data_IF_311558161339
#
_entry.id   IF_311558161339
#
_cell.length_a   1.000
_cell.length_b   1.000
_cell.length_c   1.000
_cell.angle_alpha   90.00
_cell.angle_beta   90.00
_cell.angle_gamma   90.00
#
_symmetry.space_group_name_H-M   'P 1'
#
loop_
_entity.id
_entity.type
_entity.pdbx_description
1 polymer ?
#
# COMPACT_ATOMS: atom_id res chain seq x y z
N UNK A 1 -16.86 10.93 -6.22
CA UNK A 1 -15.55 10.25 -6.18
C UNK A 1 -15.82 9.34 -7.42
N UNK A 2 -15.14 8.85 -8.07
CA UNK A 2 -14.98 8.30 -9.03
C UNK A 2 -15.47 6.57 -8.80
N UNK A 3 -15.73 6.09 -9.71
CA UNK A 3 -16.76 4.89 -9.85
C UNK A 3 -15.23 3.57 -9.42
N UNK A 4 -14.30 4.00 -10.31
CA UNK A 4 -12.94 2.67 -9.93
C UNK A 4 -12.14 3.31 -8.70
N UNK A 5 -12.20 4.56 -8.43
CA UNK A 5 -11.76 4.53 -7.10
C UNK A 5 -11.98 3.84 -5.79
N UNK A 6 -13.45 3.74 -5.80
CA UNK A 6 -14.12 3.09 -4.37
C UNK A 6 -14.33 1.63 -5.15
N UNK A 7 -13.98 1.76 -6.58
CA UNK A 7 -14.19 -0.25 -6.75
C UNK A 7 -13.13 -0.79 -5.84
N UNK A 8 -11.51 -0.30 -6.38
CA UNK A 8 -10.79 -0.47 -5.67
C UNK A 8 -10.95 -0.38 -3.92
N UNK A 9 -10.84 0.72 -3.71
CA UNK A 9 -10.96 0.62 -1.90
C UNK A 9 -11.84 -0.41 -1.47
N UNK A 10 -12.65 -0.72 -2.22
CA UNK A 10 -14.08 -1.94 -1.69
C UNK A 10 -13.05 -3.11 -2.22
N UNK A 11 -12.21 -3.37 -2.74
CA UNK A 11 -11.96 -4.59 -3.53
C UNK A 11 -10.92 -4.97 -2.34
N UNK A 12 -9.86 -3.73 -2.06
CA UNK A 12 -9.25 -4.15 -0.74
C UNK A 12 -9.59 -4.12 0.58
N UNK A 13 -10.48 -3.90 0.97
CA UNK A 13 -11.04 -4.23 2.46
C UNK A 13 -11.97 -5.31 2.41
N UNK A 14 -12.60 -5.62 1.01
CA UNK A 14 -13.22 -7.58 1.04
C UNK A 14 -12.21 -8.55 1.41
N UNK A 15 -11.06 -8.12 0.46
CA UNK A 15 -9.56 -8.82 0.56
C UNK A 15 -9.34 -9.03 2.15
N UNK A 16 -9.05 -8.21 2.82
CA UNK A 16 -8.75 -7.76 4.47
C UNK A 16 -9.81 -8.53 5.06
N UNK A 17 -11.00 -8.29 4.92
CA UNK A 17 -11.84 -9.06 5.38
C UNK A 17 -12.19 -10.56 5.14
N UNK A 18 -11.63 -10.86 4.43
CA UNK A 18 -11.74 -12.48 4.01
C UNK A 18 -10.57 -13.27 4.21
N UNK A 19 -9.41 -12.31 4.58
CA UNK A 19 -8.08 -13.10 5.07
C UNK A 19 -8.43 -13.43 6.74
N UNK A 20 -9.11 -12.14 7.77
CA UNK A 20 -9.56 -12.31 9.15
C UNK A 20 -10.61 -13.02 9.36
N UNK A 21 -11.59 -13.40 8.59
CA UNK A 21 -12.64 -13.86 8.99
C UNK A 21 -12.18 -15.66 8.64
N UNK A 22 -11.35 -15.77 7.46
CA UNK A 22 -10.78 -16.73 7.10
C UNK A 22 -10.09 -17.86 8.64
N UNK A 23 -9.00 -16.75 8.72
CA UNK A 23 -8.22 -17.02 9.96
C UNK A 23 -9.00 -17.35 11.62
N UNK A 24 -9.86 -16.53 12.03
CA UNK A 24 -10.88 -16.51 13.10
C UNK A 24 -11.81 -17.34 13.13
N UNK A 25 -12.42 -18.00 11.57
CA UNK A 25 -13.27 -19.44 11.73
C UNK A 25 -12.06 -20.51 11.99
N UNK A 26 -11.14 -20.52 11.54
CA UNK A 26 -10.30 -21.74 11.76
C UNK A 26 -9.71 -21.86 13.36
N UNK A 27 -9.39 -20.70 14.00
CA UNK A 27 -9.39 -20.61 15.28
C UNK A 27 -10.17 -21.15 16.42
N UNK A 28 -11.63 -20.99 15.88
CA UNK A 28 -12.73 -21.35 16.90
C UNK A 28 -13.08 -22.36 17.01
N UNK A 29 -12.70 -23.72 16.29
CA UNK A 29 -12.84 -24.89 15.73
C UNK A 29 -11.75 -26.02 16.12
N UNK A 30 -10.69 -25.04 15.91
CA UNK A 30 -9.37 -26.14 15.95
C UNK A 30 -8.90 -26.18 17.36
N UNK A 31 -8.21 -27.83 17.36
CA UNK A 31 -7.71 -27.92 18.74
C UNK A 31 -5.91 -26.84 18.45
N UNK A 32 -5.87 -27.33 19.98
CA UNK A 32 -4.14 -26.42 20.11
C UNK A 32 -3.26 -27.36 19.28
N UNK A 33 -2.37 -26.22 18.69
CA UNK A 33 -1.46 -26.84 17.82
C UNK A 33 -1.61 -27.41 16.00
N UNK A 34 -3.18 -27.35 16.29
CA UNK A 34 -3.62 -27.80 14.43
C UNK A 34 -2.86 -27.16 13.16
N UNK A 35 -2.03 -28.06 12.67
CA UNK A 35 -1.07 -27.56 11.72
C UNK A 35 -2.16 -26.66 10.20
N UNK A 36 -3.52 -27.24 10.33
CA UNK A 36 -3.98 -26.54 9.47
C UNK A 36 -4.67 -25.43 9.10
N UNK A 37 -5.22 -25.35 10.90
CA UNK A 37 -5.90 -23.85 11.26
C UNK A 37 -5.05 -23.10 11.20
N UNK A 38 -3.44 -23.12 11.52
CA UNK A 38 -2.35 -22.56 11.54
C UNK A 38 -1.90 -21.96 10.21
N UNK A 39 -2.34 -22.72 9.08
CA UNK A 39 -1.74 -22.64 7.53
C UNK A 39 -3.13 -21.55 7.31
N UNK A 40 -4.51 -21.46 7.63
CA UNK A 40 -5.20 -20.63 7.34
C UNK A 40 -5.30 -19.56 8.14
N UNK A 41 -5.07 -19.51 9.11
CA UNK A 41 -4.51 -18.19 10.27
C UNK A 41 -3.13 -17.74 9.57
N UNK A 42 -2.43 -18.02 9.41
CA UNK A 42 -0.82 -17.49 8.86
C UNK A 42 -0.84 -16.24 8.17
N UNK A 43 -1.92 -16.15 6.99
CA UNK A 43 -1.98 -14.57 5.92
C UNK A 43 -2.56 -13.52 6.80
N UNK A 44 -3.55 -13.83 7.58
CA UNK A 44 -3.94 -12.89 8.91
C UNK A 44 -2.66 -12.77 10.31
N UNK A 45 -1.98 -13.13 10.22
CA UNK A 45 -0.94 -12.42 11.18
C UNK A 45 0.60 -12.22 10.69
N UNK A 46 0.91 -12.75 9.56
CA UNK A 46 1.89 -12.10 8.87
C UNK A 46 1.94 -10.86 8.81
N UNK A 47 0.98 -10.28 8.47
CA UNK A 47 0.99 -8.34 7.74
C UNK A 47 1.43 -8.55 5.93
N UNK A 48 0.97 -8.08 5.54
CA UNK A 48 1.71 -7.34 3.96
C UNK A 48 1.78 -5.79 3.84
N UNK A 49 2.50 -5.40 2.98
CA UNK A 49 2.45 -4.12 2.14
C UNK A 49 2.09 -4.19 0.63
N UNK A 50 1.26 -3.27 0.24
CA UNK A 50 0.50 -3.67 -1.16
C UNK A 50 0.68 -2.04 -2.04
N UNK A 51 0.85 -2.58 -3.32
CA UNK A 51 1.11 -1.09 -4.28
C UNK A 51 0.51 -1.97 -5.83
N UNK A 52 -0.88 -1.60 -5.61
CA UNK A 52 -1.30 -1.79 -7.27
C UNK A 52 -1.58 -0.48 -8.12
N UNK A 53 -1.51 -1.12 -9.31
CA UNK A 53 -1.19 -0.23 -10.83
C UNK A 53 -2.13 -0.82 -11.61
N UNK A 54 -2.91 0.03 -11.89
CA UNK A 54 -3.88 -0.34 -13.00
C UNK A 54 -4.24 0.84 -14.20
N UNK A 55 -3.73 0.34 -15.76
CA UNK A 55 -3.54 1.51 -16.37
C UNK A 55 -4.51 1.28 -17.52
N UNK A 56 -5.16 2.41 -17.64
CA UNK A 56 -6.10 2.63 -18.77
C UNK A 56 -5.61 3.07 -20.26
N UNK A 57 -5.67 1.76 -21.58
CA UNK A 57 -5.36 2.39 -22.31
C UNK A 57 -5.99 3.54 -23.05
N UNK A 58 -7.22 3.63 -22.97
CA UNK A 58 -8.14 4.25 -23.51
C UNK A 58 -7.79 5.55 -23.60
N UNK A 59 -7.69 5.92 -21.53
CA UNK A 59 -7.81 6.89 -21.66
C UNK A 59 -5.77 7.93 -21.02
N UNK A 60 -5.31 7.06 -21.10
CA UNK A 60 -3.64 6.72 -20.55
C UNK A 60 -3.46 7.37 -19.59
N UNK A 61 -4.22 6.71 -18.63
CA UNK A 61 -4.49 7.14 -16.91
C UNK A 61 -3.76 5.78 -16.61
N UNK A 62 -2.97 6.04 -15.55
CA UNK A 62 -2.25 5.43 -14.58
C UNK A 62 -2.92 5.41 -13.39
N UNK A 63 -3.56 4.93 -12.56
CA UNK A 63 -3.78 4.96 -11.22
C UNK A 63 -2.91 4.30 -10.19
N UNK A 64 -3.01 4.27 -9.09
CA UNK A 64 -1.93 3.85 -8.39
C UNK A 64 -2.92 3.62 -6.62
N UNK A 65 -3.23 2.61 -6.14
CA UNK A 65 -3.78 2.21 -4.91
C UNK A 65 -2.29 1.60 -4.35
N UNK A 66 -2.00 2.28 -3.05
CA UNK A 66 -0.52 2.07 -1.77
C UNK A 66 -1.67 1.58 -0.59
N UNK A 67 -1.11 0.46 0.27
CA UNK A 67 -1.26 0.41 1.50
C UNK A 67 -0.20 -0.10 2.07
N UNK A 68 0.46 0.85 2.99
CA UNK A 68 1.95 0.62 3.80
C UNK A 68 3.07 1.44 3.29
N UNK A 69 3.81 0.70 3.43
CA UNK A 69 5.41 1.74 2.81
C UNK A 69 6.33 1.44 1.70
N UNK A 70 5.42 0.35 1.04
CA UNK A 70 6.25 0.45 -0.52
C UNK A 70 5.46 1.36 -1.22
N UNK A 71 6.79 1.73 -2.35
CA UNK A 71 6.43 2.87 -3.09
C UNK A 71 6.13 2.98 -4.35
N UNK A 72 5.59 3.72 -5.46
CA UNK A 72 5.24 3.58 -6.62
C UNK A 72 5.99 4.93 -6.99
N UNK A 73 6.92 4.64 -8.17
CA UNK A 73 7.51 5.78 -8.81
C UNK A 73 7.77 5.62 -10.43
N UNK A 74 7.69 6.36 -10.77
CA UNK A 74 7.06 6.92 -12.34
C UNK A 74 8.42 7.60 -13.24
N UNK A 75 9.44 6.73 -13.87
CA UNK A 75 10.69 7.58 -14.46
C UNK A 75 9.58 8.40 -15.84
N UNK A 76 9.93 9.58 -15.53
CA UNK A 76 9.35 10.36 -17.40
C UNK A 76 10.63 10.44 -18.26
N UNK A 77 10.67 10.23 -19.06
CA UNK A 77 11.94 10.21 -20.61
C UNK A 77 11.26 11.67 -20.84
N UNK A 78 12.65 12.81 -20.73
CA UNK A 78 13.25 13.82 -21.20
C UNK A 78 13.38 13.85 -22.98
N UNK A 79 12.58 13.70 -23.41
CA UNK A 79 13.05 14.05 -24.93
C UNK A 79 14.31 15.14 -25.76
N UNK A 80 14.15 16.20 -25.03
CA UNK A 80 14.87 16.93 -25.43
C UNK A 80 16.45 17.01 -25.21
N UNK A 81 16.81 15.90 -23.99
CA UNK A 81 18.11 15.36 -23.35
C UNK A 81 18.28 13.97 -24.20
N UNK A 82 17.63 13.54 -25.06
CA UNK A 82 18.21 12.48 -25.83
C UNK A 82 19.18 12.69 -26.67
N UNK A 83 19.14 13.91 -27.22
CA UNK A 83 20.63 14.07 -27.92
C UNK A 83 22.16 14.14 -27.31
N UNK A 84 22.07 13.09 -26.91
CA UNK A 84 23.70 12.62 -27.51
C UNK A 84 24.78 13.47 -26.39
N UNK A 85 24.68 14.44 -25.59
CA UNK A 85 26.27 14.93 -25.12
C UNK A 85 26.23 14.34 -23.31
N UNK A 86 26.99 13.39 -23.06
CA UNK A 86 27.52 12.68 -22.36
C UNK A 86 28.05 13.18 -21.04
N UNK A 87 27.97 14.83 -21.13
CA UNK A 87 29.01 15.94 -20.31
C UNK A 87 28.12 16.31 -19.58
N UNK A 88 26.55 16.27 -19.40
CA UNK A 88 26.35 16.88 -18.73
C UNK A 88 25.86 16.06 -17.59
N UNK A 89 25.73 16.37 -15.68
CA UNK A 89 25.13 15.60 -14.74
C UNK A 89 23.99 15.50 -15.14
N UNK A 90 23.18 15.33 -16.30
CA UNK A 90 21.58 15.78 -15.89
C UNK A 90 21.00 13.96 -16.49
N UNK A 91 20.55 13.72 -16.16
CA UNK A 91 19.70 12.23 -16.62
C UNK A 91 18.65 12.56 -17.46
N UNK A 92 18.61 12.15 -18.54
CA UNK A 92 17.56 11.94 -19.53
C UNK A 92 16.16 11.40 -18.86
N UNK A 93 15.66 11.11 -17.82
CA UNK A 93 15.22 10.22 -16.78
C UNK A 93 14.78 11.14 -15.67
N UNK A 94 13.45 11.57 -15.54
CA UNK A 94 12.94 12.26 -14.26
C UNK A 94 12.36 11.52 -13.39
N UNK A 95 12.79 10.95 -12.09
CA UNK A 95 11.82 10.01 -11.56
C UNK A 95 10.76 10.90 -10.04
N UNK A 96 9.25 10.29 -10.33
CA UNK A 96 8.26 10.95 -9.70
C UNK A 96 7.64 10.26 -8.86
N UNK A 97 7.43 10.53 -7.96
CA UNK A 97 6.14 10.08 -6.69
C UNK A 97 4.86 9.70 -6.89
N UNK A 98 4.68 8.14 -7.09
CA UNK A 98 3.25 8.07 -7.27
C UNK A 98 2.32 8.16 -5.89
N UNK A 99 2.68 7.94 -4.97
CA UNK A 99 2.16 6.82 -3.57
C UNK A 99 3.53 7.87 -2.62
N UNK A 100 2.40 7.78 -1.03
CA UNK A 100 3.29 8.25 -0.14
C UNK A 100 3.68 7.25 0.81
N UNK A 101 4.68 6.98 1.29
CA UNK A 101 4.79 5.60 2.18
C UNK A 101 3.99 6.12 3.93
N UNK A 102 2.99 5.20 3.96
CA UNK A 102 2.14 4.72 5.32
C UNK A 102 2.92 4.11 6.25
N UNK A 103 4.17 5.21 6.82
CA UNK A 103 5.03 5.08 7.99
C UNK A 103 5.25 6.76 8.85
N UNK A 104 6.04 5.95 10.01
CA UNK A 104 5.61 6.99 11.31
C UNK A 104 6.75 8.53 10.66
N UNK A 105 7.50 8.41 9.64
CA UNK A 105 8.03 9.25 8.82
C UNK A 105 6.94 10.34 8.10
N UNK A 106 5.43 10.41 7.94
CA UNK A 106 4.43 10.87 7.04
C UNK A 106 4.00 11.92 8.18
N UNK A 107 3.72 12.66 8.04
CA UNK A 107 2.88 13.60 9.13
C UNK A 107 1.58 13.36 8.94
N UNK A 108 1.12 12.88 7.62
CA UNK A 108 -0.21 12.99 7.74
C UNK A 108 -0.50 11.83 8.06
N UNK A 109 -0.37 10.87 8.04
CA UNK A 109 -0.90 9.46 8.11
C UNK A 109 -0.47 9.59 10.19
N UNK A 110 0.89 10.04 10.56
CA UNK A 110 1.04 10.20 12.06
C UNK A 110 -0.42 10.78 12.51
N UNK A 111 -0.86 11.83 12.01
CA UNK A 111 -1.71 12.67 12.33
C UNK A 111 -3.16 12.06 12.14
N UNK A 112 -3.39 11.17 11.33
CA UNK A 112 -4.66 10.37 10.81
C UNK A 112 -4.85 9.43 12.10
N UNK A 113 -3.47 8.87 12.71
CA UNK A 113 -3.34 7.30 13.59
C UNK A 113 -3.84 8.53 14.84
N UNK A 114 -3.02 9.47 15.18
CA UNK A 114 -3.38 10.47 16.39
C UNK A 114 -4.77 10.70 16.47
N UNK A 115 -5.60 11.29 15.46
CA UNK A 115 -7.11 11.44 15.58
C UNK A 115 -7.59 10.39 15.73
N UNK A 116 -7.70 9.10 15.24
CA UNK A 116 -8.25 8.00 15.44
C UNK A 116 -8.25 7.44 17.06
N UNK A 117 -7.22 8.21 17.52
CA UNK A 117 -7.26 7.64 19.04
C UNK A 117 -6.46 8.71 19.98
N UNK A 118 -8.09 9.42 20.78
CA UNK A 118 -7.92 10.06 20.91
C UNK A 118 -7.28 9.62 23.00
N UNK A 119 -6.33 10.44 23.17
CA UNK A 119 -5.93 10.02 24.66
C UNK A 119 -4.85 8.94 25.08
N UNK A 120 -4.56 8.45 23.81
CA UNK A 120 -2.77 7.84 23.99
C UNK A 120 -2.01 8.84 23.74
N UNK A 121 -1.06 8.50 24.15
CA UNK A 121 0.28 9.34 24.23
C UNK A 121 1.47 8.97 23.16
N UNK A 122 2.06 9.53 22.69
CA UNK A 122 2.86 9.33 21.53
C UNK A 122 3.93 8.12 21.51
N UNK A 123 4.33 7.98 22.54
CA UNK A 123 4.88 6.68 22.62
C UNK A 123 4.16 5.58 23.10
N UNK A 124 2.59 5.64 23.53
CA UNK A 124 2.23 4.30 23.51
C UNK A 124 1.51 3.74 21.62
N UNK A 125 1.29 5.12 20.57
CA UNK A 125 0.85 5.24 19.55
C UNK A 125 1.92 4.19 18.51
N UNK A 126 3.59 4.19 18.88
CA UNK A 126 4.70 4.53 17.53
C UNK A 126 5.51 3.64 18.30
N UNK A 127 5.26 2.93 19.74
CA UNK A 127 6.72 2.21 20.52
C UNK A 127 6.12 0.79 19.55
#
# INVERSE_FOLDING_TARGET
MNNIDCAVKWAFIKLDNTILDAGQAALLDADPCDATAMSVLAPAIAGSCVVLFIFDPETKTLRVASVGDSRAVLASHNRDMATGERNSNSSAYEPGALSEDQNAENKDEVSRIKAAHPGERGEELFN
#
